data_IF_171627849810
#
_entry.id   IF_171627849810
#
_cell.length_a   1.000
_cell.length_b   1.000
_cell.length_c   1.000
_cell.angle_alpha   90.00
_cell.angle_beta   90.00
_cell.angle_gamma   90.00
#
_symmetry.space_group_name_H-M   'P 1'
#
loop_
_entity.id
_entity.type
_entity.pdbx_description
1 polymer ?
#
# COMPACT_ATOMS: atom_id res chain seq x y z
N UNK A 1 -15.40 -13.13 93.82
CA UNK A 1 -14.95 -11.78 94.07
C UNK A 1 -13.52 -11.03 93.49
N UNK A 2 -13.63 -10.43 92.53
CA UNK A 2 -12.15 -9.63 91.45
C UNK A 2 -11.00 -9.54 92.89
N UNK A 3 -9.86 -9.21 91.95
CA UNK A 3 -9.01 -9.29 90.84
C UNK A 3 -7.56 -9.50 91.04
N UNK A 4 -6.88 -10.37 90.59
CA UNK A 4 -5.65 -10.78 90.34
C UNK A 4 -5.30 -11.39 88.59
N UNK A 5 -4.07 -10.86 88.10
CA UNK A 5 -3.09 -10.70 88.40
C UNK A 5 -1.90 -10.05 87.09
N UNK A 6 -1.35 -9.29 86.65
CA UNK A 6 0.30 -9.00 86.13
C UNK A 6 0.39 -9.34 84.63
N UNK A 7 1.20 -8.21 84.57
CA UNK A 7 1.77 -8.16 83.38
C UNK A 7 2.83 -9.28 83.05
N UNK A 8 2.49 -9.78 81.52
CA UNK A 8 3.33 -11.29 81.32
C UNK A 8 2.60 -11.26 79.71
N UNK A 9 3.77 -11.45 78.90
CA UNK A 9 3.80 -11.63 77.46
C UNK A 9 2.72 -11.60 76.34
N UNK A 10 3.22 -10.85 75.01
CA UNK A 10 1.96 -10.48 74.05
C UNK A 10 1.85 -11.95 73.56
N UNK A 11 1.35 -12.63 73.82
CA UNK A 11 0.84 -13.91 72.80
C UNK A 11 -0.56 -13.39 71.39
N UNK A 12 -0.50 -13.18 70.31
CA UNK A 12 -1.33 -12.80 69.41
C UNK A 12 -2.39 -11.49 69.70
N UNK A 13 -1.68 -10.94 68.49
CA UNK A 13 -2.36 -9.91 68.28
C UNK A 13 -1.57 -8.68 67.64
N UNK A 14 -1.93 -8.71 65.77
CA UNK A 14 -1.80 -7.93 64.64
C UNK A 14 -0.90 -7.08 65.15
N UNK A 15 0.45 -7.87 63.68
CA UNK A 15 1.12 -6.94 63.02
C UNK A 15 0.74 -6.04 62.40
N UNK A 16 0.89 -4.40 63.09
CA UNK A 16 0.07 -3.79 61.83
C UNK A 16 1.39 -4.35 60.66
N UNK A 17 0.86 -5.16 59.58
CA UNK A 17 1.52 -5.01 58.45
C UNK A 17 1.15 -3.88 57.57
N UNK A 18 1.73 -2.85 57.60
CA UNK A 18 1.32 -2.14 56.61
C UNK A 18 1.57 -2.99 54.83
N UNK A 19 0.77 -3.39 54.69
CA UNK A 19 0.33 -3.91 53.17
C UNK A 19 0.51 -2.59 52.31
N UNK A 20 1.80 -2.74 51.97
CA UNK A 20 2.22 -1.44 50.41
C UNK A 20 1.13 -2.56 49.41
N UNK A 21 0.58 -1.87 49.40
CA UNK A 21 -0.33 -2.57 47.85
C UNK A 21 0.62 -2.12 46.77
N UNK A 22 1.37 -2.77 46.40
CA UNK A 22 2.22 -3.39 45.08
C UNK A 22 0.82 -2.96 44.07
N UNK A 23 0.10 -2.00 43.85
CA UNK A 23 -0.37 -1.82 42.88
C UNK A 23 0.33 -1.69 41.43
N UNK A 24 0.67 -2.72 41.12
CA UNK A 24 0.86 -2.76 40.00
C UNK A 24 0.09 -1.80 39.04
N UNK A 25 0.07 -1.00 38.71
CA UNK A 25 -0.54 -0.20 37.44
C UNK A 25 0.45 -1.23 36.50
N UNK A 26 -0.07 -2.20 36.23
CA UNK A 26 -0.26 -2.51 34.43
C UNK A 26 -1.06 -1.49 33.80
N UNK A 27 0.14 0.09 33.86
CA UNK A 27 0.04 0.17 32.47
C UNK A 27 -0.25 -0.55 31.34
N UNK A 28 -1.29 -1.15 30.78
CA UNK A 28 -1.52 -1.52 29.29
C UNK A 28 -0.99 -0.76 28.63
N UNK A 29 0.08 -0.85 28.32
CA UNK A 29 0.41 -0.39 26.94
C UNK A 29 0.12 -0.70 25.78
N UNK A 30 -1.51 -0.28 25.81
CA UNK A 30 -2.39 -0.27 24.72
C UNK A 30 -1.68 0.68 23.81
N UNK A 31 -0.53 -0.13 23.48
CA UNK A 31 0.05 0.88 22.43
C UNK A 31 0.19 -0.24 20.91
N UNK A 32 -0.81 -0.31 20.31
CA UNK A 32 -1.21 -0.43 19.24
C UNK A 32 -0.28 -1.56 18.56
N UNK A 33 -0.78 -3.07 18.59
CA UNK A 33 -0.33 -4.04 17.66
C UNK A 33 -1.43 -4.34 16.76
N UNK A 34 -2.02 -3.35 16.17
CA UNK A 34 -3.10 -3.46 14.98
C UNK A 34 -2.39 -4.11 13.85
N UNK A 35 -2.50 -5.46 13.90
CA UNK A 35 -2.04 -5.30 12.67
C UNK A 35 -1.66 -4.79 11.59
N UNK A 36 -0.59 -5.15 10.22
CA UNK A 36 -0.90 -4.54 9.20
C UNK A 36 -0.51 -4.79 8.28
N UNK A 37 -1.00 -4.64 6.64
CA UNK A 37 -0.48 -5.83 5.21
C UNK A 37 0.21 -4.20 4.86
N UNK A 38 0.83 -4.42 4.08
CA UNK A 38 2.01 -4.78 3.28
C UNK A 38 2.34 -4.82 1.90
N UNK A 39 2.14 -4.20 0.43
CA UNK A 39 3.10 -4.72 -0.71
C UNK A 39 4.52 -4.74 -0.46
N UNK A 40 4.64 -5.77 -1.11
CA UNK A 40 6.56 -5.89 -0.77
C UNK A 40 6.63 -6.17 -2.42
N UNK A 41 7.75 -6.10 -3.34
CA UNK A 41 8.35 -7.03 -4.09
C UNK A 41 9.33 -7.84 -4.41
N UNK A 42 10.19 -8.68 -4.83
CA UNK A 42 10.26 -10.13 -4.88
C UNK A 42 11.21 -9.73 -4.12
N UNK A 43 11.95 -9.19 -3.51
CA UNK A 43 13.59 -8.80 -2.74
C UNK A 43 12.77 -8.75 -0.81
N UNK A 44 11.70 -8.66 -0.64
CA UNK A 44 10.64 -8.49 0.21
C UNK A 44 10.71 -7.10 0.84
N UNK A 45 10.96 -5.95 -0.34
CA UNK A 45 10.65 -4.38 -0.02
C UNK A 45 9.75 -3.58 -0.25
N UNK A 46 9.58 -3.52 0.63
CA UNK A 46 8.12 -2.02 0.73
C UNK A 46 7.94 -1.47 -0.95
N UNK A 47 6.85 -1.50 -1.40
CA UNK A 47 6.61 -0.89 -2.99
C UNK A 47 6.26 0.85 -2.20
N UNK A 48 5.99 0.92 -1.46
CA UNK A 48 5.60 2.29 -0.99
C UNK A 48 4.69 2.97 -1.91
N UNK A 49 3.86 2.75 -2.66
CA UNK A 49 2.54 3.29 -3.24
C UNK A 49 3.23 2.73 -5.12
N UNK A 50 4.20 2.63 -4.98
CA UNK A 50 4.78 1.98 -6.60
C UNK A 50 5.13 0.33 -6.89
N UNK A 51 4.07 0.06 -7.82
CA UNK A 51 4.36 -0.78 -8.34
C UNK A 51 5.42 -0.93 -9.64
N UNK A 52 6.62 -1.59 -9.40
CA UNK A 52 7.56 -1.98 -10.18
C UNK A 52 6.66 -2.50 -11.84
N UNK A 53 7.72 -1.43 -13.19
CA UNK A 53 7.12 -1.47 -14.06
C UNK A 53 7.11 -3.17 -14.57
N UNK A 54 6.22 -3.68 -15.59
CA UNK A 54 6.47 -5.40 -15.54
C UNK A 54 6.24 -6.06 -14.68
N UNK A 55 5.94 -5.35 -13.10
CA UNK A 55 5.94 -7.24 -12.27
C UNK A 55 4.87 -7.62 -12.64
N UNK A 56 5.06 -8.77 -12.82
CA UNK A 56 4.66 -10.09 -12.93
C UNK A 56 3.79 -10.70 -12.03
N UNK A 57 4.51 -10.02 -10.43
CA UNK A 57 4.39 -10.90 -9.22
C UNK A 57 4.41 -9.91 -7.72
N UNK A 58 3.81 -9.92 -6.97
CA UNK A 58 3.93 -9.03 -5.87
C UNK A 58 3.86 -9.83 -4.80
N UNK A 59 4.63 -9.48 -3.99
CA UNK A 59 4.03 -10.19 -2.01
C UNK A 59 3.33 -8.91 -1.48
N UNK A 60 2.51 -10.19 -0.81
CA UNK A 60 1.18 -9.71 0.63
C UNK A 60 2.21 -9.94 1.31
N UNK A 61 1.67 -9.57 2.40
CA UNK A 61 2.69 -9.49 3.70
C UNK A 61 1.68 -8.65 4.84
N UNK A 62 0.86 -9.79 6.07
CA UNK A 62 0.51 -9.31 6.96
C UNK A 62 1.42 -9.78 8.45
N UNK A 63 2.20 -8.66 9.01
CA UNK A 63 2.71 -8.71 10.07
C UNK A 63 1.09 -8.44 11.67
N UNK A 64 0.83 -9.28 11.73
CA UNK A 64 -0.30 -9.51 13.41
C UNK A 64 0.30 -10.10 14.43
N UNK A 65 1.43 -9.70 15.27
CA UNK A 65 1.37 -11.08 16.60
C UNK A 65 0.71 -11.09 17.02
N UNK A 66 -0.80 -10.98 16.95
CA UNK A 66 -2.06 -11.44 18.07
C UNK A 66 -2.61 -12.15 17.57
N UNK A 67 -2.28 -13.19 16.13
CA UNK A 67 -2.69 -13.94 15.16
C UNK A 67 -1.27 -15.28 15.29
N UNK A 68 -0.61 -14.84 16.19
CA UNK A 68 0.54 -15.97 15.89
C UNK A 68 -0.11 -17.39 16.32
N UNK A 69 0.15 -18.46 15.35
CA UNK A 69 0.21 -19.96 15.23
C UNK A 69 -1.50 -20.10 15.14
N UNK A 70 -2.21 -19.24 14.24
CA UNK A 70 -3.47 -19.61 13.49
C UNK A 70 -2.93 -20.06 12.36
N UNK A 71 -2.01 -20.00 11.66
CA UNK A 71 -1.76 -20.82 10.09
C UNK A 71 -2.30 -20.35 8.99
N UNK A 72 -3.22 -19.15 8.84
CA UNK A 72 -2.86 -18.32 8.09
C UNK A 72 -4.64 -17.20 8.10
N UNK A 73 -4.19 -16.16 7.74
CA UNK A 73 -5.19 -14.91 7.70
C UNK A 73 -5.26 -14.71 6.32
N UNK A 74 -6.65 -14.39 6.12
CA UNK A 74 -7.37 -14.02 4.80
C UNK A 74 -7.31 -12.19 4.08
N UNK A 75 -6.77 -12.16 3.04
CA UNK A 75 -7.13 -10.70 2.52
C UNK A 75 -7.51 -10.73 1.37
N UNK A 76 -7.87 -9.23 1.10
CA UNK A 76 -9.25 -8.83 -0.23
C UNK A 76 -8.22 -8.06 -0.75
N UNK A 77 -7.85 -8.49 -2.49
CA UNK A 77 -6.92 -8.03 -3.10
C UNK A 77 -7.79 -7.38 -4.44
N UNK A 78 -7.65 -6.14 -4.82
CA UNK A 78 -8.36 -5.62 -6.36
C UNK A 78 -7.61 -4.98 -6.85
N UNK A 79 -8.07 -4.72 -8.14
CA UNK A 79 -7.52 -3.83 -9.13
C UNK A 79 -8.93 -2.76 -9.36
N UNK A 80 -8.62 -1.61 -10.20
CA UNK A 80 -9.76 -1.08 -11.16
C UNK A 80 -10.41 -1.84 -11.64
N UNK A 81 -10.61 -3.33 -12.63
CA UNK A 81 -10.73 -3.63 -13.65
C UNK A 81 -10.94 -5.28 -12.88
N UNK A 82 -10.21 -5.64 -12.24
CA UNK A 82 -10.87 -6.60 -11.09
C UNK A 82 -10.53 -6.34 -9.59
N UNK A 83 -12.59 -6.05 -9.39
CA UNK A 83 -13.09 -5.52 -8.40
C UNK A 83 -13.85 -6.60 -7.61
N UNK A 84 -13.96 -7.42 -7.67
CA UNK A 84 -14.35 -8.81 -6.87
C UNK A 84 -14.40 -9.37 -5.69
N UNK A 85 -12.95 -8.68 -5.09
CA UNK A 85 -12.45 -8.39 -3.80
C UNK A 85 -12.27 -9.71 -3.57
N UNK A 86 -10.78 -10.26 -4.42
CA UNK A 86 -10.44 -11.63 -4.50
C UNK A 86 -9.81 -11.75 -3.42
N UNK A 87 -10.18 -12.95 -2.34
CA UNK A 87 -9.99 -13.17 -1.28
C UNK A 87 -8.82 -14.01 -0.99
N UNK A 88 -7.57 -13.84 -0.74
CA UNK A 88 -6.22 -14.13 -1.22
C UNK A 88 -6.10 -14.92 0.52
N UNK A 89 -5.16 -16.01 0.71
CA UNK A 89 -4.84 -16.47 2.21
C UNK A 89 -3.37 -16.81 1.67
N UNK A 90 -3.39 -15.78 3.01
CA UNK A 90 -1.64 -15.83 3.16
C UNK A 90 -1.11 -17.07 4.38
N UNK A 91 -0.54 -17.81 4.24
CA UNK A 91 -0.31 -18.81 4.93
C UNK A 91 1.03 -17.99 6.09
N UNK A 92 1.26 -18.68 7.46
CA UNK A 92 1.83 -18.32 8.38
C UNK A 92 3.35 -18.28 8.00
N UNK A 93 4.00 -17.84 7.49
CA UNK A 93 5.66 -18.15 7.86
C UNK A 93 6.37 -18.05 8.74
N UNK A 94 6.33 -17.26 9.84
CA UNK A 94 6.93 -17.09 11.04
C UNK A 94 5.95 -16.48 12.04
N UNK A 95 5.75 -16.10 13.46
CA UNK A 95 5.18 -15.91 14.59
C UNK A 95 4.46 -14.76 13.75
N UNK A 96 3.24 -14.67 13.75
CA UNK A 96 2.34 -13.31 13.55
C UNK A 96 3.01 -12.40 11.54
N UNK A 97 3.40 -13.63 11.45
CA UNK A 97 3.57 -12.98 9.87
C UNK A 97 3.14 -13.85 8.96
N UNK A 98 2.33 -13.55 8.19
CA UNK A 98 1.91 -14.24 6.80
C UNK A 98 2.10 -13.33 5.92
N UNK A 99 2.47 -14.31 4.62
CA UNK A 99 2.64 -13.79 3.12
C UNK A 99 2.37 -14.81 2.11
N UNK A 100 2.45 -14.23 1.09
CA UNK A 100 1.78 -15.22 -0.12
C UNK A 100 2.26 -14.72 -1.20
N UNK A 101 2.54 -15.10 -2.28
CA UNK A 101 2.78 -14.21 -3.87
C UNK A 101 1.34 -14.18 -4.34
N UNK A 102 0.88 -12.87 -5.18
CA UNK A 102 0.10 -12.60 -5.88
C UNK A 102 0.24 -12.64 -7.26
N UNK A 103 -0.01 -13.49 -8.39
CA UNK A 103 0.74 -13.64 -9.64
C UNK A 103 -0.09 -11.71 -9.92
N UNK A 104 0.46 -11.32 -11.16
CA UNK A 104 0.21 -10.25 -11.87
C UNK A 104 -0.60 -10.53 -12.93
N UNK A 105 -1.55 -10.13 -13.66
CA UNK A 105 -1.32 -9.71 -15.31
C UNK A 105 -1.77 -8.53 -15.61
N UNK A 106 -0.70 -8.33 -16.17
CA UNK A 106 -1.11 -6.58 -16.94
C UNK A 106 -1.21 -6.49 -18.84
N UNK A 107 -2.48 -5.74 -18.37
CA UNK A 107 -3.45 -5.69 -20.19
C UNK A 107 -2.85 -4.28 -20.34
N UNK A 108 -2.45 -4.30 -21.40
CA UNK A 108 -1.55 -3.05 -22.12
C UNK A 108 -2.79 -2.12 -22.67
N UNK A 109 -3.16 -1.39 -22.42
CA UNK A 109 -3.87 -0.18 -22.77
C UNK A 109 -3.47 1.30 -22.55
N UNK A 110 -3.79 1.74 -23.82
CA UNK A 110 -3.90 3.27 -24.36
C UNK A 110 -4.57 4.19 -23.13
N UNK A 111 -4.71 4.74 -21.89
CA UNK A 111 -5.28 5.90 -21.35
C UNK A 111 -5.46 7.19 -22.17
N UNK A 112 -4.06 8.17 -22.48
CA UNK A 112 -3.51 8.98 -23.36
C UNK A 112 -3.98 8.75 -24.55
N UNK A 113 -4.78 9.26 -24.68
CA UNK A 113 -4.89 9.10 -26.60
C UNK A 113 -4.21 10.73 -26.84
N UNK A 114 -4.79 11.80 -26.72
CA UNK A 114 -4.21 12.85 -27.24
C UNK A 114 -3.77 13.87 -26.04
N UNK A 115 -2.19 13.86 -26.20
CA UNK A 115 -1.32 13.97 -25.17
C UNK A 115 -1.08 15.67 -25.60
N UNK A 116 -1.87 16.66 -26.17
CA UNK A 116 -1.89 18.05 -26.22
C UNK A 116 -2.81 18.18 -25.36
N UNK A 117 -3.99 17.63 -25.39
CA UNK A 117 -5.32 18.01 -24.42
C UNK A 117 -4.96 17.60 -23.31
N UNK A 118 -4.30 16.39 -22.96
CA UNK A 118 -4.05 15.67 -21.33
C UNK A 118 -3.13 17.17 -20.79
N UNK A 119 -1.65 17.54 -21.72
CA UNK A 119 -1.18 18.12 -21.28
C UNK A 119 -1.52 19.60 -21.12
N UNK A 120 -2.20 20.22 -21.89
CA UNK A 120 -3.02 21.54 -21.51
C UNK A 120 -4.03 21.48 -20.14
N UNK A 121 -4.91 20.36 -19.68
CA UNK A 121 -5.41 19.77 -18.93
C UNK A 121 -4.77 19.77 -17.67
N UNK A 122 -3.20 19.35 -17.57
CA UNK A 122 -2.53 18.88 -16.34
C UNK A 122 -1.79 20.43 -15.85
N UNK A 123 -1.78 21.53 -17.04
CA UNK A 123 -0.98 22.61 -16.70
C UNK A 123 -2.23 23.46 -16.45
N UNK A 124 -3.29 23.35 -16.82
CA UNK A 124 -4.60 24.10 -16.23
C UNK A 124 -4.75 23.82 -14.77
N UNK A 125 -4.84 22.66 -14.65
CA UNK A 125 -4.95 22.18 -13.45
C UNK A 125 -3.85 22.51 -11.87
N UNK A 126 -2.51 22.42 -12.45
CA UNK A 126 -1.87 23.37 -11.97
C UNK A 126 -1.74 24.62 -11.43
N UNK A 127 -1.82 25.41 -12.48
CA UNK A 127 -2.36 26.90 -12.66
C UNK A 127 -3.73 26.75 -11.31
N UNK A 128 -4.58 26.09 -11.17
CA UNK A 128 -5.62 26.48 -10.03
C UNK A 128 -5.26 25.71 -8.84
N UNK A 129 -4.49 24.83 -8.68
CA UNK A 129 -3.57 24.47 -7.47
C UNK A 129 -2.67 25.12 -6.96
N UNK A 130 -2.16 25.98 -7.68
CA UNK A 130 -0.95 26.89 -7.35
C UNK A 130 -1.85 28.39 -6.85
N UNK A 131 -2.73 28.78 -7.59
CA UNK A 131 -3.54 29.90 -7.33
C UNK A 131 -4.53 29.87 -5.85
N UNK A 132 -4.64 28.11 -5.85
CA UNK A 132 -5.54 28.12 -4.23
C UNK A 132 -4.33 28.02 -2.97
N UNK A 133 -3.21 27.80 -3.51
CA UNK A 133 -1.86 27.12 -2.04
C UNK A 133 -1.52 28.86 -1.96
N UNK A 134 -1.25 29.00 -0.41
CA UNK A 134 -0.56 30.49 0.14
C UNK A 134 0.90 30.23 -0.17
N UNK A 135 1.01 28.89 -0.48
CA UNK A 135 2.44 28.75 -0.86
C UNK A 135 2.93 29.28 -2.64
N UNK A 136 4.63 29.89 -1.93
CA UNK A 136 4.88 30.12 -3.68
C UNK A 136 6.19 29.84 -3.25
N UNK A 137 6.86 28.97 -2.64
CA UNK A 137 8.04 27.70 -2.74
C UNK A 137 8.26 27.33 -4.03
N UNK A 138 9.02 27.83 -4.78
CA UNK A 138 9.40 26.96 -5.70
C UNK A 138 9.38 25.43 -5.87
N UNK A 139 10.34 25.00 -4.90
CA UNK A 139 10.29 23.72 -4.47
C UNK A 139 8.62 22.72 -4.13
N UNK A 140 7.61 23.65 -3.85
CA UNK A 140 6.25 23.55 -3.59
C UNK A 140 5.91 23.49 -4.91
N UNK A 141 6.02 23.81 -5.99
CA UNK A 141 5.44 23.50 -7.48
C UNK A 141 5.41 22.22 -8.09
N UNK A 142 6.85 21.64 -8.09
CA UNK A 142 7.02 20.10 -8.23
C UNK A 142 6.11 19.20 -7.54
N UNK A 143 5.83 19.63 -6.11
CA UNK A 143 4.53 18.80 -5.23
C UNK A 143 3.24 19.30 -5.96
N UNK A 144 2.92 20.44 -6.60
CA UNK A 144 1.58 20.95 -7.42
C UNK A 144 1.56 20.24 -8.77
N UNK A 145 2.73 20.10 -9.43
CA UNK A 145 3.15 19.47 -10.81
C UNK A 145 2.51 18.16 -10.32
N UNK A 146 3.03 17.28 -9.38
CA UNK A 146 2.62 15.91 -9.31
C UNK A 146 1.13 15.87 -9.04
N UNK A 147 0.91 16.44 -7.94
CA UNK A 147 -0.63 16.50 -7.52
C UNK A 147 -2.25 16.67 -8.84
N UNK A 148 -1.47 17.76 -9.70
CA UNK A 148 -1.91 18.03 -10.51
C UNK A 148 -2.01 16.85 -11.89
N UNK A 149 -0.98 16.02 -12.07
CA UNK A 149 -0.86 15.33 -13.10
C UNK A 149 -1.77 13.74 -12.53
N UNK A 150 -1.44 13.50 -11.02
CA UNK A 150 -2.43 12.45 -10.51
C UNK A 150 -3.94 12.55 -10.61
N UNK A 151 -3.97 13.80 -9.71
CA UNK A 151 -6.11 14.15 -10.77
C UNK A 151 -6.36 14.01 -12.18
N UNK A 152 -5.67 15.01 -12.45
CA UNK A 152 -5.63 14.68 -14.68
C UNK A 152 -5.49 13.46 -15.15
N UNK A 153 -4.57 12.88 -14.56
CA UNK A 153 -4.57 11.20 -14.61
C UNK A 153 -5.68 9.96 -14.37
N UNK A 154 -6.01 10.14 -13.09
CA UNK A 154 -7.28 9.76 -12.83
C UNK A 154 -8.60 9.93 -13.67
N UNK A 155 -8.56 11.25 -13.79
CA UNK A 155 -9.96 11.15 -14.84
C UNK A 155 -9.91 10.80 -16.27
N UNK A 156 -8.62 10.40 -16.88
CA UNK A 156 -8.50 9.76 -17.62
C UNK A 156 -8.40 8.79 -17.57
N UNK A 157 -8.11 7.65 -16.57
CA UNK A 157 -8.00 6.43 -16.29
C UNK A 157 -9.36 5.86 -16.58
N UNK A 158 -10.26 6.96 -15.54
CA UNK A 158 -12.04 6.80 -15.94
C UNK A 158 -12.92 6.86 -16.82
N UNK A 159 -12.24 7.44 -17.72
CA UNK A 159 -12.83 7.69 -19.33
C UNK A 159 -12.44 6.79 -19.83
N UNK A 160 -10.95 5.98 -19.54
CA UNK A 160 -10.12 4.89 -20.46
C UNK A 160 -11.32 3.64 -20.07
N UNK A 161 -11.33 3.23 -19.18
CA UNK A 161 -12.21 2.31 -18.26
C UNK A 161 -13.46 1.90 -19.56
N UNK A 162 -13.80 3.27 -19.69
CA UNK A 162 -15.60 3.42 -20.07
C UNK A 162 -14.99 2.81 -22.27
N UNK A 163 -14.27 3.56 -23.00
CA UNK A 163 -13.86 3.60 -24.37
C UNK A 163 -14.00 2.33 -24.56
N UNK A 164 -14.66 2.40 -25.87
CA UNK A 164 -14.68 1.22 -27.06
C UNK A 164 -13.09 0.40 -27.28
N UNK A 165 -12.92 -0.37 -27.11
CA UNK A 165 -11.81 -1.69 -27.46
C UNK A 165 -10.71 -1.52 -26.33
N UNK A 166 -11.21 -1.10 -25.11
CA UNK A 166 -11.31 -1.56 -23.78
C UNK A 166 -11.25 -3.16 -23.81
N UNK A 167 -10.24 -3.92 -23.46
CA UNK A 167 -10.55 -5.29 -23.35
C UNK A 167 -11.91 -5.61 -23.13
N UNK A 168 -12.74 -6.43 -23.18
CA UNK A 168 -14.08 -6.71 -22.49
C UNK A 168 -13.59 -7.57 -21.21
N UNK A 169 -13.39 -7.51 -19.94
CA UNK A 169 -13.14 -7.84 -19.21
C UNK A 169 -14.57 -8.39 -18.70
N UNK A 170 -14.41 -9.67 -18.81
CA UNK A 170 -16.19 -10.40 -18.05
C UNK A 170 -15.17 -11.06 -16.70
N UNK A 171 -16.18 -10.16 -15.53
CA UNK A 171 -15.67 -10.63 -14.44
C UNK A 171 -15.55 -12.06 -14.02
N UNK A 172 -16.06 -12.76 -14.54
CA UNK A 172 -15.97 -14.32 -14.69
C UNK A 172 -14.69 -15.33 -15.01
N UNK A 173 -13.91 -14.33 -16.13
CA UNK A 173 -12.76 -14.79 -16.19
C UNK A 173 -11.29 -14.42 -15.59
N UNK A 174 -11.45 -13.23 -15.30
CA UNK A 174 -10.52 -12.29 -14.25
C UNK A 174 -10.47 -13.10 -12.65
N UNK A 175 -11.76 -12.76 -12.02
CA UNK A 175 -11.72 -13.09 -11.08
C UNK A 175 -11.94 -14.68 -10.76
N UNK A 176 -11.64 -15.48 -11.62
CA UNK A 176 -11.84 -17.05 -11.44
C UNK A 176 -10.68 -17.27 -12.03
N UNK A 177 -9.72 -16.78 -12.32
CA UNK A 177 -8.11 -17.31 -12.73
C UNK A 177 -7.15 -17.46 -12.10
N UNK A 178 -7.43 -16.70 -10.46
CA UNK A 178 -6.56 -16.70 -9.33
C UNK A 178 -5.16 -15.60 -9.28
N UNK A 179 -5.24 -14.55 -10.38
CA UNK A 179 -4.08 -13.90 -11.58
C UNK A 179 -5.06 -12.18 -10.84
N UNK A 180 -4.27 -11.55 -10.34
CA UNK A 180 -4.89 -10.26 -10.24
C UNK A 180 -4.62 -9.23 -11.34
N UNK A 181 -5.52 -9.19 -12.35
CA UNK A 181 -5.63 -8.45 -13.12
C UNK A 181 -5.59 -6.92 -13.35
N UNK A 182 -4.70 -6.52 -14.40
CA UNK A 182 -5.22 -4.66 -14.22
C UNK A 182 -4.19 -4.16 -15.46
N UNK A 183 -4.79 -2.80 -15.41
CA UNK A 183 -4.08 -2.11 -16.76
C UNK A 183 -3.49 -0.87 -16.12
N UNK A 184 -2.35 -0.19 -17.19
CA UNK A 184 -1.57 0.90 -16.47
C UNK A 184 -2.64 1.72 -15.60
N UNK A 185 -1.68 2.76 -14.67
CA UNK A 185 -2.55 3.17 -13.59
C UNK A 185 -3.79 2.86 -12.84
N UNK A 186 -4.01 1.38 -12.45
CA UNK A 186 -4.73 1.19 -11.59
C UNK A 186 -4.09 1.07 -10.62
N UNK A 187 -4.81 1.66 -9.48
CA UNK A 187 -4.68 1.17 -7.87
C UNK A 187 -5.18 -0.06 -7.61
N UNK A 188 -3.71 -1.14 -7.41
CA UNK A 188 -3.94 -1.81 -6.89
C UNK A 188 -4.28 -1.92 -5.27
N UNK A 189 -5.08 -2.69 -5.10
CA UNK A 189 -5.24 -2.49 -3.23
C UNK A 189 -5.65 -3.93 -2.78
N UNK A 190 -5.07 -3.80 -1.78
CA UNK A 190 -5.05 -4.83 -0.42
C UNK A 190 -5.80 -4.17 0.76
N UNK A 191 -6.53 -5.24 1.20
CA UNK A 191 -7.17 -4.69 2.73
C UNK A 191 -7.27 -5.93 3.60
N UNK A 192 -6.87 -5.23 4.80
CA UNK A 192 -7.13 -7.17 5.50
C UNK A 192 -7.51 -6.13 6.99
N UNK A 193 -8.67 -7.30 7.95
CA UNK A 193 -9.37 -6.53 8.80
C UNK A 193 -8.70 -7.55 9.90
N UNK A 194 -8.22 -6.84 10.36
CA UNK A 194 -7.68 -7.74 12.06
C UNK A 194 -8.71 -8.02 12.48
N UNK A 195 -8.43 -8.95 13.82
CA UNK A 195 -8.92 -9.61 14.96
C UNK A 195 -10.07 -8.90 15.82
N UNK A 196 -9.64 -7.04 15.72
CA UNK A 196 -10.82 -6.58 16.35
C UNK A 196 -11.22 -5.55 15.51
N UNK A 197 -11.35 -6.05 14.53
CA UNK A 197 -12.39 -4.99 13.29
C UNK A 197 -11.62 -3.79 12.54
N UNK A 198 -10.34 -3.60 12.70
CA UNK A 198 -9.79 -2.44 12.24
C UNK A 198 -9.20 -2.76 10.87
N UNK A 199 -9.25 -1.93 10.09
CA UNK A 199 -9.15 -1.75 8.36
C UNK A 199 -7.39 -1.88 8.03
N UNK A 200 -7.18 -2.29 7.65
CA UNK A 200 -5.46 -1.93 7.26
C UNK A 200 -5.20 -2.01 6.04
N UNK A 201 -5.02 -1.46 4.96
CA UNK A 201 -4.88 -1.00 3.55
C UNK A 201 -3.75 -0.48 3.19
N UNK A 202 -3.07 -1.10 1.75
CA UNK A 202 -1.57 -0.82 1.39
C UNK A 202 -2.21 -1.03 -0.14
N UNK A 203 -1.20 0.15 -0.93
CA UNK A 203 -1.97 0.11 -2.27
C UNK A 203 -0.43 0.46 -3.29
N UNK A 204 -0.67 0.23 -4.54
CA UNK A 204 0.69 0.28 -5.35
C UNK A 204 0.01 0.81 -6.79
N UNK A 205 0.76 1.45 -7.43
CA UNK A 205 0.04 1.84 -9.18
C UNK A 205 1.63 1.54 -9.90
N UNK A 206 1.17 1.12 -11.17
CA UNK A 206 2.53 1.27 -12.12
C UNK A 206 3.19 2.52 -12.85
N UNK A 207 2.36 3.25 -12.35
CA UNK A 207 2.50 4.50 -13.81
C UNK A 207 3.86 5.23 -12.47
N UNK A 208 4.20 5.45 -11.95
CA UNK A 208 5.44 6.37 -11.29
C UNK A 208 6.75 5.61 -11.68
N UNK A 209 7.41 5.85 -12.09
CA UNK A 209 8.65 5.93 -12.57
C UNK A 209 10.03 6.69 -11.90
N UNK A 210 11.10 6.05 -11.04
CA UNK A 210 11.86 6.72 -10.31
C UNK A 210 13.39 6.52 -9.93
N UNK A 211 14.22 6.16 -9.94
CA UNK A 211 15.56 5.45 -9.50
C UNK A 211 15.77 4.51 -10.23
N UNK A 212 15.87 3.84 -9.73
CA UNK A 212 16.92 2.51 -10.26
C UNK A 212 15.99 1.18 -11.48
N UNK A 213 16.01 0.93 -12.47
CA UNK A 213 14.94 0.46 -13.51
C UNK A 213 15.46 -0.49 -14.21
N UNK A 214 14.79 -1.95 -14.44
CA UNK A 214 15.17 -2.48 -15.49
C UNK A 214 13.97 -3.29 -15.58
N UNK A 215 13.82 -4.36 -17.14
CA UNK A 215 12.72 -5.10 -17.82
C UNK A 215 12.48 -4.62 -18.86
N UNK A 216 10.91 -4.54 -18.96
CA UNK A 216 10.46 -4.54 -20.25
C UNK A 216 9.41 -3.33 -20.17
N UNK A 217 9.43 -2.12 -20.99
CA UNK A 217 8.41 -1.20 -20.78
C UNK A 217 7.50 -2.01 -22.01
N UNK A 218 6.22 -1.61 -21.76
CA UNK A 218 5.07 -2.86 -22.77
C UNK A 218 3.99 -1.54 -24.07
N UNK A 219 4.55 -1.97 -24.98
CA UNK A 219 3.75 -1.22 -25.84
C UNK A 219 2.41 -0.70 -25.18
N UNK A 220 1.81 0.01 -25.95
CA UNK A 220 0.57 0.77 -25.79
C UNK A 220 0.34 1.16 -23.96
N UNK A 221 1.38 1.29 -22.98
CA UNK A 221 1.56 1.36 -22.19
C UNK A 221 1.89 3.29 -21.87
N UNK A 222 1.60 4.13 -20.26
CA UNK A 222 2.19 5.11 -20.69
C UNK A 222 2.68 5.17 -19.42
N UNK A 223 4.10 5.41 -19.19
CA UNK A 223 4.91 5.29 -17.42
C UNK A 223 4.83 6.81 -17.12
N UNK A 224 5.02 7.42 -15.91
CA UNK A 224 5.60 8.76 -15.72
C UNK A 224 6.70 8.48 -14.98
N UNK A 225 7.71 9.43 -15.72
CA UNK A 225 8.83 9.45 -14.90
C UNK A 225 8.87 10.76 -14.31
N UNK A 226 8.69 10.69 -12.33
CA UNK A 226 8.65 11.69 -11.42
C UNK A 226 10.28 11.56 -10.73
N UNK A 227 10.99 11.41 -11.16
CA UNK A 227 12.41 11.73 -10.66
C UNK A 227 13.19 10.86 -11.96
N UNK A 228 14.49 11.00 -11.64
CA UNK A 228 15.42 10.52 -12.72
C UNK A 228 15.45 9.22 -12.66
N UNK A 229 15.79 8.69 -13.66
CA UNK A 229 16.12 7.27 -13.73
C UNK A 229 17.35 6.95 -14.24
N UNK A 230 17.23 5.54 -13.31
CA UNK A 230 18.95 4.75 -13.59
C UNK A 230 18.84 3.31 -14.19
N UNK A 231 19.55 2.53 -15.08
CA UNK A 231 19.71 1.45 -15.33
C UNK A 231 20.96 1.28 -14.67
N UNK A 232 21.03 -0.38 -14.08
CA UNK A 232 22.23 -0.45 -13.33
C UNK A 232 22.97 -0.95 -14.79
N UNK A 233 24.64 -1.40 -14.28
CA UNK A 233 25.59 -1.83 -15.40
C UNK A 233 25.23 -3.21 -15.75
N UNK A 234 24.88 -3.83 -14.77
CA UNK A 234 24.27 -5.46 -15.14
C UNK A 234 22.95 -5.65 -15.11
N UNK A 235 22.07 -4.66 -15.78
CA UNK A 235 21.06 -4.68 -15.92
C UNK A 235 20.28 -4.31 -17.36
N UNK A 236 19.29 -4.47 -17.73
CA UNK A 236 18.71 -3.99 -19.43
C UNK A 236 16.96 -3.51 -19.11
N UNK A 237 17.41 -1.87 -19.46
CA UNK A 237 15.54 -1.79 -19.92
C UNK A 237 15.46 -1.75 -21.42
N UNK A 238 14.47 -2.49 -21.34
CA UNK A 238 14.03 -2.96 -22.93
C UNK A 238 12.64 -1.68 -23.27
N UNK A 239 12.54 -0.93 -23.84
CA UNK A 239 11.62 -0.15 -24.14
C UNK A 239 10.73 -0.52 -25.62
N UNK A 240 9.32 -0.97 -25.48
CA UNK A 240 8.99 -1.36 -26.69
C UNK A 240 8.50 -0.35 -27.28
N UNK A 241 8.39 -0.61 -28.73
CA UNK A 241 7.80 0.65 -30.22
C UNK A 241 6.43 0.79 -29.71
N UNK A 242 6.33 2.07 -29.03
CA UNK A 242 4.86 2.46 -29.19
C UNK A 242 4.59 2.96 -27.74
N UNK A 243 5.37 2.52 -26.71
CA UNK A 243 5.39 2.76 -25.35
C UNK A 243 5.75 4.56 -25.12
N UNK A 244 4.70 4.56 -24.59
CA UNK A 244 4.72 6.50 -24.08
C UNK A 244 5.64 6.80 -22.55
N UNK A 245 6.61 7.72 -22.21
CA UNK A 245 7.34 8.06 -21.27
C UNK A 245 6.87 9.40 -21.57
N UNK A 246 6.62 9.90 -19.81
CA UNK A 246 6.25 10.89 -19.65
C UNK A 246 7.17 11.78 -18.50
N UNK A 247 7.91 12.82 -18.75
CA UNK A 247 8.27 13.36 -18.08
C UNK A 247 7.96 15.01 -17.35
N UNK A 248 7.69 14.10 -15.66
CA UNK A 248 7.06 15.12 -14.85
C UNK A 248 8.13 16.33 -14.25
N UNK A 249 8.59 16.32 -15.05
CA UNK A 249 10.12 17.73 -14.31
C UNK A 249 11.17 17.25 -15.02
N UNK A 250 12.21 18.19 -15.19
CA UNK A 250 13.68 18.10 -15.90
C UNK A 250 14.53 16.88 -15.19
N UNK A 251 14.43 15.73 -15.17
CA UNK A 251 14.73 14.58 -14.82
C UNK A 251 15.36 13.76 -16.24
N UNK A 252 16.68 12.90 -15.60
CA UNK A 252 18.00 12.73 -16.45
C UNK A 252 17.80 11.16 -16.46
#
# INVERSE_FOLDING_TARGET
MFALFNIGYPKEGFMRSLILSLSIFITCLFGQASGKVTFLDRQGTSLNGKLPVGSTEIIVRVDDIELSGKGFVDVLVTSTIDSDDEQIRLPEISNGVFQEIVQLNFHTFRIIEDEGAYNAQVNAEFLALKAASDNDDEDYDNVLKDRANDLVYKGYHEQALTRSGMPTYFESQTSANGILDFISGDFIEVVYRDNVGNTHRDNARDITVSGYVDGTWMSDSTYIVTGDVYVTYSDTLTIEPGVMVKFNGNYG
#
